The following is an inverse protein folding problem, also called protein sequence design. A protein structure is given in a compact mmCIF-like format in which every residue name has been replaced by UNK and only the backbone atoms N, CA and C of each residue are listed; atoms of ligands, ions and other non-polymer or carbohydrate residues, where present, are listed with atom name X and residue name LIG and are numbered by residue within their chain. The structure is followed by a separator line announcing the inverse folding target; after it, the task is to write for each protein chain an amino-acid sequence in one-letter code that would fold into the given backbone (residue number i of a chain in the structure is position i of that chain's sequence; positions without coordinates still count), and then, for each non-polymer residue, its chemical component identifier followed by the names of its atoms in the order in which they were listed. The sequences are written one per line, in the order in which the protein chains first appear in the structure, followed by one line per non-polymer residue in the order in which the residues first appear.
data_IF_707458428437
#
_entry.id   IF_707458428437
#
_cell.length_a   1.000
_cell.length_b   1.000
_cell.length_c   1.000
_cell.angle_alpha   90.00
_cell.angle_beta   90.00
_cell.angle_gamma   90.00
#
_symmetry.space_group_name_H-M   'P 1'
#
loop_
_entity.id
_entity.type
_entity.pdbx_description
1 polymer ?
#
# COMPACT_ATOMS: atom_id res chain seq x y z
N UNK A 1 -7.71 -13.77 -23.78
CA UNK A 1 -7.64 -14.44 -25.14
C UNK A 1 -5.82 -14.47 -25.02
N UNK A 2 -5.56 -15.69 -25.33
CA UNK A 2 -4.10 -16.20 -25.84
C UNK A 2 -3.84 -15.76 -27.01
N UNK A 3 -2.60 -15.37 -26.80
CA UNK A 3 -2.00 -14.40 -27.92
C UNK A 3 -0.89 -15.33 -28.28
N UNK A 4 -1.34 -15.55 -29.78
CA UNK A 4 -0.38 -16.50 -30.40
C UNK A 4 1.55 -16.31 -30.24
N UNK A 5 2.02 -16.94 -30.18
CA UNK A 5 3.32 -17.29 -29.91
C UNK A 5 4.44 -16.11 -31.33
N UNK A 6 3.35 -16.74 -32.30
CA UNK A 6 4.19 -16.04 -33.54
C UNK A 6 3.95 -14.33 -33.31
N UNK A 7 3.17 -13.77 -32.88
CA UNK A 7 3.39 -12.15 -32.71
C UNK A 7 4.75 -11.46 -32.03
N UNK A 8 5.13 -11.77 -30.90
CA UNK A 8 6.21 -11.00 -30.40
C UNK A 8 7.26 -11.92 -31.70
N UNK A 9 7.66 -12.12 -32.54
CA UNK A 9 8.63 -12.78 -33.41
C UNK A 9 8.79 -11.99 -34.81
N UNK A 10 9.86 -11.39 -35.36
CA UNK A 10 10.03 -11.96 -37.00
C UNK A 10 11.32 -12.74 -37.00
N UNK A 11 10.48 -13.40 -38.08
CA UNK A 11 11.13 -14.73 -37.99
C UNK A 11 11.58 -15.36 -36.89
N UNK A 12 12.92 -15.73 -36.57
CA UNK A 12 13.94 -16.33 -35.74
C UNK A 12 14.17 -15.32 -34.45
N UNK A 13 13.67 -13.73 -34.33
CA UNK A 13 14.01 -12.85 -33.66
C UNK A 13 13.21 -12.63 -32.75
N UNK A 14 13.16 -13.16 -31.78
CA UNK A 14 12.74 -12.39 -30.59
C UNK A 14 12.30 -10.30 -30.42
N UNK A 15 11.43 -10.07 -30.18
CA UNK A 15 10.56 -8.72 -30.14
C UNK A 15 10.25 -8.12 -28.95
N UNK A 16 12.00 -7.89 -28.01
CA UNK A 16 11.18 -7.51 -26.48
C UNK A 16 10.00 -6.23 -26.20
N UNK A 17 10.23 -5.37 -27.04
CA UNK A 17 9.32 -4.12 -27.31
C UNK A 17 7.71 -4.83 -27.39
N UNK A 18 7.44 -5.65 -28.20
CA UNK A 18 6.25 -5.64 -28.39
C UNK A 18 5.76 -6.78 -27.32
N UNK A 19 6.27 -7.79 -26.73
CA UNK A 19 6.30 -8.67 -25.46
C UNK A 19 6.08 -7.50 -24.76
N UNK A 20 6.74 -6.32 -24.28
CA UNK A 20 6.60 -5.05 -23.07
C UNK A 20 5.27 -4.76 -23.00
N UNK A 21 5.04 -3.83 -24.41
CA UNK A 21 3.53 -3.42 -24.94
C UNK A 21 2.20 -4.04 -24.05
N UNK A 22 2.89 -5.94 -25.13
CA UNK A 22 1.48 -6.12 -24.51
C UNK A 22 1.40 -6.80 -23.21
N UNK A 23 2.55 -6.76 -22.43
CA UNK A 23 2.37 -6.49 -21.09
C UNK A 23 1.71 -5.54 -20.63
N UNK A 24 2.22 -4.50 -21.02
CA UNK A 24 1.76 -3.00 -20.27
C UNK A 24 0.44 -3.31 -20.50
N UNK A 25 -0.16 -3.77 -21.95
CA UNK A 25 -1.76 -2.88 -21.81
C UNK A 25 -2.33 -5.23 -21.49
N UNK A 26 -1.81 -5.53 -21.22
CA UNK A 26 -2.37 -6.81 -20.90
C UNK A 26 -2.97 -6.75 -19.02
N UNK A 27 -2.25 -6.06 -18.44
CA UNK A 27 -1.77 -6.62 -16.92
C UNK A 27 -1.83 -4.87 -16.26
N UNK A 28 -2.21 -3.63 -17.05
CA UNK A 28 -2.45 -2.11 -17.02
C UNK A 28 -1.13 -1.90 -16.42
N UNK A 29 -0.15 -1.86 -16.68
CA UNK A 29 1.03 -1.70 -15.80
C UNK A 29 1.29 0.13 -15.91
N UNK A 30 1.76 0.40 -14.50
CA UNK A 30 1.54 2.04 -14.60
C UNK A 30 3.05 1.93 -13.23
N UNK A 31 3.28 3.26 -13.27
CA UNK A 31 4.13 3.95 -12.34
C UNK A 31 3.30 4.39 -11.56
N UNK A 32 2.91 4.62 -10.26
CA UNK A 32 2.16 5.41 -9.27
C UNK A 32 3.24 5.75 -8.86
N UNK A 33 2.89 7.25 -8.68
CA UNK A 33 4.25 8.43 -8.30
C UNK A 33 3.10 9.32 -7.10
N UNK A 34 3.98 9.60 -6.04
CA UNK A 34 3.43 10.14 -4.87
C UNK A 34 3.44 12.17 -5.24
N UNK A 35 2.77 12.74 -4.87
CA UNK A 35 2.49 14.12 -5.26
C UNK A 35 3.61 15.13 -4.51
N UNK A 36 4.17 14.17 -3.54
CA UNK A 36 4.95 14.90 -2.59
C UNK A 36 6.46 14.54 -2.46
N UNK A 37 6.84 13.91 -3.86
CA UNK A 37 8.11 13.38 -4.32
C UNK A 37 8.96 14.77 -4.95
N UNK A 38 9.75 15.87 -3.60
CA UNK A 38 10.13 16.79 -4.28
C UNK A 38 10.57 16.33 -6.32
N UNK A 39 10.03 17.77 -7.02
CA UNK A 39 10.93 18.13 -7.95
C UNK A 39 12.49 17.70 -8.03
N UNK A 40 12.55 16.84 -8.44
CA UNK A 40 14.05 16.32 -8.94
C UNK A 40 14.62 14.92 -8.31
N UNK A 41 13.77 14.20 -7.34
CA UNK A 41 13.79 12.57 -6.99
C UNK A 41 13.81 12.08 -8.63
N UNK A 42 14.85 11.25 -8.94
CA UNK A 42 14.37 10.44 -10.58
C UNK A 42 13.16 9.26 -10.05
N UNK A 43 12.55 8.98 -10.83
CA UNK A 43 11.34 7.91 -10.14
C UNK A 43 12.36 6.72 -9.82
N UNK A 44 12.24 6.27 -8.80
CA UNK A 44 13.16 4.83 -8.77
C UNK A 44 12.12 3.56 -9.43
N UNK A 45 12.79 2.65 -9.98
CA UNK A 45 12.08 1.32 -10.04
C UNK A 45 11.54 0.93 -9.16
N UNK A 46 10.68 1.31 -8.46
CA UNK A 46 10.10 0.32 -7.21
C UNK A 46 8.75 1.09 -7.45
N UNK A 47 8.27 1.66 -8.41
CA UNK A 47 6.69 2.29 -8.39
C UNK A 47 6.01 1.70 -9.27
N UNK A 48 6.42 0.74 -10.29
CA UNK A 48 5.55 -0.01 -11.30
C UNK A 48 4.82 -0.97 -10.59
N UNK A 49 3.26 -0.73 -10.95
CA UNK A 49 2.48 -1.63 -10.56
C UNK A 49 1.38 -2.50 -11.71
N UNK A 50 1.11 -3.27 -11.26
CA UNK A 50 0.59 -4.36 -12.54
C UNK A 50 -1.06 -4.65 -11.89
N UNK A 51 -2.14 -4.86 -12.52
CA UNK A 51 -3.49 -5.11 -11.88
C UNK A 51 -3.43 -6.22 -12.06
N UNK A 52 -3.33 -7.01 -11.36
CA UNK A 52 -3.14 -8.73 -10.82
C UNK A 52 -4.83 -8.97 -11.21
N UNK A 53 -5.09 -9.75 -12.65
CA UNK A 53 -6.59 -10.55 -12.70
C UNK A 53 -6.99 -11.64 -12.15
N UNK A 54 -6.58 -11.85 -10.89
CA UNK A 54 -6.54 -12.91 -9.91
C UNK A 54 -7.93 -12.52 -8.96
N UNK A 55 -7.40 -11.06 -8.31
CA UNK A 55 -8.27 -10.56 -7.00
C UNK A 55 -8.31 -8.95 -7.49
N UNK A 56 -7.89 -8.75 -8.87
CA UNK A 56 -8.86 -7.40 -9.23
C UNK A 56 -8.38 -6.26 -8.36
N UNK A 57 -6.39 -6.68 -8.02
CA UNK A 57 -5.34 -5.36 -7.03
C UNK A 57 -4.75 -5.32 -8.19
N UNK A 58 -4.18 -3.81 -7.99
CA UNK A 58 -3.14 -3.25 -8.35
C UNK A 58 -1.81 -4.12 -7.15
N UNK A 59 -1.23 -4.91 -7.70
CA UNK A 59 0.05 -4.99 -6.83
C UNK A 59 1.94 -4.42 -7.62
N UNK A 60 2.79 -4.82 -6.83
CA UNK A 60 4.22 -4.19 -7.26
C UNK A 60 4.39 -4.88 -8.37
N UNK A 61 5.13 -4.48 -9.47
CA UNK A 61 5.34 -5.42 -10.57
C UNK A 61 7.26 -5.00 -10.50
N UNK A 62 7.90 -6.27 -10.18
CA UNK A 62 9.45 -6.71 -9.88
C UNK A 62 9.68 -7.41 -10.93
N UNK A 63 11.63 -6.91 -11.11
CA UNK A 63 11.32 -7.83 -12.16
C UNK A 63 11.50 -9.55 -12.09
N UNK A 64 11.14 -9.76 -11.27
CA UNK A 64 10.85 -10.95 -10.86
C UNK A 64 9.60 -11.47 -11.18
N UNK A 65 8.48 -10.84 -11.38
CA UNK A 65 6.73 -10.68 -11.36
C UNK A 65 7.06 -9.91 -13.19
N UNK A 66 8.46 -9.67 -13.72
CA UNK A 66 8.40 -9.18 -15.41
C UNK A 66 8.89 -10.54 -15.71
N UNK A 67 9.83 -11.04 -15.20
CA UNK A 67 10.22 -12.91 -15.99
C UNK A 67 9.00 -13.81 -15.68
N UNK A 68 8.37 -13.68 -14.48
CA UNK A 68 7.54 -14.71 -14.45
C UNK A 68 6.23 -14.42 -15.20
N UNK A 69 5.62 -13.53 -15.76
CA UNK A 69 4.36 -12.63 -16.50
C UNK A 69 4.98 -12.99 -17.77
N UNK A 70 6.17 -12.76 -18.31
CA UNK A 70 6.69 -12.93 -19.72
C UNK A 70 7.10 -14.90 -20.02
N UNK A 71 7.55 -15.80 -18.81
CA UNK A 71 7.30 -16.66 -18.91
C UNK A 71 5.87 -17.52 -19.09
N UNK A 72 4.89 -16.55 -18.77
CA UNK A 72 3.67 -17.73 -18.81
C UNK A 72 3.10 -17.10 -20.73
N UNK A 73 3.76 -16.50 -21.21
CA UNK A 73 3.16 -16.51 -22.64
C UNK A 73 4.35 -16.85 -23.40
N UNK A 74 5.63 -17.36 -22.80
CA UNK A 74 6.74 -17.80 -23.89
C UNK A 74 7.49 -18.77 -22.87
N UNK A 75 7.35 -19.94 -22.37
CA UNK A 75 8.29 -20.43 -21.32
C UNK A 75 9.90 -21.01 -22.05
N UNK A 76 10.09 -20.80 -23.39
CA UNK A 76 11.37 -20.81 -24.36
C UNK A 76 12.25 -20.03 -24.04
N UNK A 77 11.46 -18.61 -23.92
CA UNK A 77 12.54 -17.38 -23.65
C UNK A 77 13.57 -17.81 -23.28
N UNK A 78 14.84 -16.93 -23.63
CA UNK A 78 16.09 -16.93 -22.73
C UNK A 78 16.25 -15.80 -21.57
N UNK A 79 17.16 -15.53 -20.71
CA UNK A 79 17.07 -14.78 -19.17
C UNK A 79 17.42 -13.10 -20.20
N UNK A 80 18.38 -13.49 -20.89
CA UNK A 80 18.57 -12.03 -21.55
C UNK A 80 17.29 -11.63 -22.22
N UNK A 81 16.61 -12.16 -23.29
CA UNK A 81 15.47 -11.78 -23.56
C UNK A 81 14.81 -11.53 -22.69
N UNK A 82 14.22 -11.77 -21.44
CA UNK A 82 13.67 -11.15 -20.66
C UNK A 82 13.86 -10.54 -19.47
N UNK A 83 15.05 -10.14 -19.95
CA UNK A 83 16.04 -8.90 -19.08
C UNK A 83 15.41 -7.38 -20.34
N UNK A 84 15.37 -7.87 -21.24
CA UNK A 84 15.65 -6.85 -22.36
C UNK A 84 13.87 -6.00 -22.57
N UNK A 85 12.96 -7.57 -21.86
CA UNK A 85 11.34 -6.48 -21.81
C UNK A 85 11.39 -6.00 -21.00
N UNK A 86 12.08 -6.25 -19.16
CA UNK A 86 12.26 -5.56 -18.28
C UNK A 86 12.51 -3.86 -18.50
N UNK A 87 14.14 -3.95 -19.03
CA UNK A 87 14.62 -2.93 -19.29
C UNK A 87 13.42 -2.14 -20.13
N UNK A 88 13.13 -2.47 -21.28
CA UNK A 88 11.75 -1.17 -21.99
C UNK A 88 10.57 -1.04 -21.61
N UNK A 89 10.01 -1.83 -20.66
CA UNK A 89 8.73 -1.48 -20.39
C UNK A 89 9.01 -0.11 -18.73
N UNK A 90 10.22 -0.53 -18.53
CA UNK A 90 10.73 0.48 -17.20
C UNK A 90 11.26 1.69 -17.78
N UNK A 91 11.67 2.02 -19.34
CA UNK A 91 11.79 3.12 -19.82
C UNK A 91 10.70 3.71 -20.85
N UNK A 92 9.72 2.97 -20.57
CA UNK A 92 8.15 3.07 -21.63
C UNK A 92 7.22 2.99 -20.66
N UNK A 93 7.03 3.27 -19.28
CA UNK A 93 5.96 3.26 -18.85
C UNK A 93 4.96 4.08 -18.18
N UNK A 94 3.54 4.53 -18.39
CA UNK A 94 3.48 5.86 -18.49
C UNK A 94 2.98 5.79 -16.49
N UNK A 95 3.44 7.11 -15.66
CA UNK A 95 3.16 7.72 -14.97
C UNK A 95 1.73 7.62 -14.58
N UNK A 96 1.13 7.74 -13.17
CA UNK A 96 -0.13 7.98 -12.68
C UNK A 96 -0.17 8.19 -11.37
N UNK A 97 -0.94 8.47 -10.80
CA UNK A 97 -1.48 8.93 -9.57
C UNK A 97 -2.65 8.03 -8.97
N UNK A 98 -2.75 8.00 -7.58
CA UNK A 98 -3.81 7.49 -6.92
C UNK A 98 -5.30 8.89 -7.10
N UNK A 99 -6.37 7.53 -7.88
CA UNK A 99 -7.26 8.18 -8.41
C UNK A 99 -8.07 9.16 -7.01
N UNK A 100 -8.55 8.61 -6.09
CA UNK A 100 -9.36 8.95 -4.97
C UNK A 100 -8.89 8.75 -3.66
N UNK A 101 -7.69 9.85 -2.89
CA UNK A 101 -8.30 9.17 -1.82
C UNK A 101 -8.90 8.64 -0.68
N UNK A 102 -10.13 8.90 -0.98
CA UNK A 102 -11.28 8.64 -0.81
C UNK A 102 -11.96 7.10 -0.67
N UNK A 103 -11.08 6.44 -1.58
CA UNK A 103 -11.20 5.00 -2.10
C UNK A 103 -10.41 4.00 -1.21
N UNK A 104 -11.03 3.19 -0.54
CA UNK A 104 -10.65 2.17 0.18
C UNK A 104 -10.43 0.76 -0.78
N UNK A 105 -9.08 0.01 -0.55
CA UNK A 105 -9.41 -1.28 -1.64
C UNK A 105 -9.58 -2.51 -0.43
N UNK A 106 -10.66 -3.04 -0.87
CA UNK A 106 -11.29 -4.06 0.51
C UNK A 106 -10.72 -5.51 -0.46
N UNK A 107 -10.90 -6.41 0.30
CA UNK A 107 -11.19 -7.81 -0.15
C UNK A 107 -11.85 -8.17 -1.42
N UNK A 108 -13.04 -7.70 -1.20
CA UNK A 108 -14.28 -7.93 -2.24
C UNK A 108 -14.38 -6.98 -3.30
N UNK A 109 -14.07 -5.62 -2.53
CA UNK A 109 -14.39 -4.41 -3.45
C UNK A 109 -13.60 -3.64 -3.15
N UNK A 110 -14.44 -2.12 -3.89
CA UNK A 110 -13.38 -1.00 -3.21
C UNK A 110 -14.97 0.04 -2.79
N UNK A 111 -14.17 0.99 -1.74
CA UNK A 111 -15.23 1.26 -0.51
C UNK A 111 -15.00 2.72 -1.00
N UNK A 112 -16.38 3.73 -1.09
CA UNK A 112 -15.88 5.05 -1.24
C UNK A 112 -16.32 5.55 0.16
N UNK A 113 -15.48 6.01 1.42
CA UNK A 113 -15.23 6.02 2.53
C UNK A 113 -16.29 7.08 3.06
N UNK A 114 -16.38 7.81 2.08
CA UNK A 114 -17.43 9.29 2.33
C UNK A 114 -18.71 9.18 2.17
N UNK A 115 -19.29 7.83 1.45
CA UNK A 115 -20.46 7.47 1.08
C UNK A 115 -20.93 6.24 1.52
N UNK A 116 -19.94 5.03 2.11
CA UNK A 116 -20.40 4.13 1.93
C UNK A 116 -20.51 3.04 1.07
N UNK A 117 -20.33 3.81 -0.26
CA UNK A 117 -20.77 3.07 -1.36
C UNK A 117 -19.64 1.83 -1.89
N UNK A 118 -19.84 0.59 -1.89
CA UNK A 118 -19.07 -0.73 -2.63
C UNK A 118 -19.21 0.15 -3.99
N UNK A 119 -17.88 -0.33 -4.71
CA UNK A 119 -17.87 -0.24 -6.11
C UNK A 119 -17.09 -0.94 -6.28
N UNK A 120 -17.25 -1.64 -7.80
CA UNK A 120 -16.23 -2.44 -8.71
C UNK A 120 -15.05 -2.48 -8.79
N UNK A 121 -14.14 -3.63 -8.52
CA UNK A 121 -12.58 -3.45 -8.76
C UNK A 121 -12.22 -3.07 -10.25
N UNK A 122 -11.63 -2.17 -10.55
CA UNK A 122 -11.28 -1.98 -11.76
C UNK A 122 -9.64 -1.62 -12.06
N UNK A 123 -9.05 -1.65 -13.29
CA UNK A 123 -7.76 -0.86 -13.51
C UNK A 123 -8.23 0.28 -13.87
N UNK A 124 -9.00 1.25 -13.92
CA UNK A 124 -9.11 2.45 -13.75
C UNK A 124 -9.36 3.29 -12.66
N UNK A 125 -9.51 2.09 -11.31
CA UNK A 125 -9.07 3.09 -9.87
C UNK A 125 -7.54 2.63 -9.57
N UNK A 126 -7.22 3.70 -9.84
CA UNK A 126 -4.96 3.16 -8.92
C UNK A 126 -5.33 3.34 -7.77
N UNK A 127 -4.85 2.50 -6.41
CA UNK A 127 -4.42 2.24 -5.63
C UNK A 127 -3.43 1.85 -5.34
N UNK A 128 -2.72 1.92 -4.23
CA UNK A 128 -1.23 0.98 -3.90
C UNK A 128 -1.52 -0.22 -2.61
N UNK A 129 -2.72 0.12 -1.93
CA UNK A 129 -3.16 -0.73 -0.70
C UNK A 129 -4.55 -1.19 -0.84
N UNK A 130 -4.46 -2.09 -0.11
CA UNK A 130 -5.69 -3.10 -0.02
C UNK A 130 -5.91 -3.60 1.15
N UNK A 131 -6.78 -3.60 2.28
CA UNK A 131 -7.15 -4.16 3.32
C UNK A 131 -7.89 -5.80 3.00
N UNK A 132 -7.10 -6.63 3.72
CA UNK A 132 -7.53 -8.41 3.77
C UNK A 132 -9.09 -8.22 4.24
N UNK A 133 -10.00 -7.67 4.23
CA UNK A 133 -11.09 -7.01 5.15
C UNK A 133 -12.03 -7.20 4.07
N UNK A 134 -13.40 -8.10 4.16
CA UNK A 134 -14.37 -8.00 3.50
C UNK A 134 -15.72 -6.99 3.63
N UNK A 135 -15.81 -6.22 2.90
CA UNK A 135 -16.62 -4.62 3.33
C UNK A 135 -17.87 -5.28 3.13
N UNK A 136 -19.27 -4.99 3.97
CA UNK A 136 -20.03 -5.54 3.93
C UNK A 136 -21.18 -4.03 4.87
N UNK A 137 -22.05 -3.46 4.03
CA UNK A 137 -22.47 -2.20 4.45
C UNK A 137 -23.40 -2.43 5.37
N UNK A 138 -24.28 -3.91 5.90
CA UNK A 138 -25.61 -3.88 6.73
C UNK A 138 -24.68 -4.45 7.98
N UNK A 139 -23.54 -4.35 8.27
CA UNK A 139 -22.46 -5.32 9.33
C UNK A 139 -22.15 -4.37 9.98
N UNK A 140 -23.72 -3.52 10.58
CA UNK A 140 -23.29 -2.28 10.94
C UNK A 140 -22.62 -2.48 13.36
N UNK A 141 -23.26 -4.24 13.54
CA UNK A 141 -23.13 -4.50 14.80
C UNK A 141 -21.59 -5.46 15.14
N UNK A 142 -21.74 -5.72 15.80
CA UNK A 142 -20.32 -6.09 16.27
C UNK A 142 -20.05 -6.62 17.70
N UNK A 143 -20.66 -7.45 18.62
CA UNK A 143 -21.01 -7.97 20.16
C UNK A 143 -19.56 -8.02 20.69
N UNK A 144 -18.96 -8.61 19.89
CA UNK A 144 -17.21 -8.97 20.37
C UNK A 144 -15.83 -8.16 19.89
N UNK A 145 -16.26 -6.90 19.43
CA UNK A 145 -16.01 -5.28 19.08
C UNK A 145 -16.35 -4.96 19.79
N UNK A 146 -18.09 -4.54 20.32
CA UNK A 146 -18.77 -3.44 21.21
C UNK A 146 -18.16 -3.85 22.11
N UNK A 147 -18.40 -5.17 22.98
CA UNK A 147 -17.87 -5.78 24.34
C UNK A 147 -16.09 -5.21 24.42
N UNK A 148 -15.42 -5.27 23.37
CA UNK A 148 -14.04 -4.84 23.80
C UNK A 148 -13.98 -3.65 23.74
N UNK A 149 -14.35 -2.82 22.84
CA UNK A 149 -14.44 -1.04 23.16
C UNK A 149 -14.96 -0.57 24.23
N UNK A 150 -16.13 -1.14 25.07
CA UNK A 150 -16.64 -1.14 26.24
C UNK A 150 -15.94 -1.71 27.73
N UNK A 151 -15.00 -2.80 27.57
CA UNK A 151 -13.57 -2.50 28.29
C UNK A 151 -12.88 -1.62 28.35
N UNK A 152 -12.37 -1.36 27.39
CA UNK A 152 -11.52 -0.62 27.20
C UNK A 152 -11.45 1.10 27.57
N UNK A 153 -13.17 1.68 27.32
CA UNK A 153 -12.96 2.56 27.05
C UNK A 153 -14.91 3.40 28.09
N UNK A 154 -15.23 2.09 28.94
CA UNK A 154 -16.34 1.99 29.07
C UNK A 154 -17.17 2.80 28.52
N UNK A 155 -18.66 3.19 29.07
CA UNK A 155 -19.38 3.80 27.80
C UNK A 155 -19.46 5.04 27.37
N UNK A 156 -18.42 5.45 27.30
CA UNK A 156 -17.86 6.84 26.70
C UNK A 156 -17.90 6.43 25.33
N UNK A 157 -18.97 7.39 24.47
CA UNK A 157 -19.16 6.92 22.59
C UNK A 157 -18.08 7.71 22.15
N UNK A 158 -17.97 9.10 22.96
CA UNK A 158 -17.34 10.02 22.23
C UNK A 158 -15.54 9.49 21.41
N UNK A 159 -15.54 8.59 23.09
CA UNK A 159 -13.28 7.53 22.88
C UNK A 159 -14.15 6.81 22.25
N UNK A 160 -15.12 5.89 21.88
CA UNK A 160 -15.66 4.97 20.93
C UNK A 160 -15.43 5.54 19.56
N UNK A 161 -16.19 6.37 19.57
CA UNK A 161 -15.99 7.41 18.00
C UNK A 161 -14.66 7.86 17.66
N UNK A 162 -13.95 8.39 18.34
CA UNK A 162 -12.97 8.88 18.19
C UNK A 162 -11.26 7.84 18.02
N UNK A 163 -12.03 6.76 18.67
CA UNK A 163 -11.03 5.51 18.33
C UNK A 163 -11.27 5.27 16.99
N UNK A 164 -12.53 4.68 16.37
CA UNK A 164 -12.91 4.80 14.93
C UNK A 164 -12.09 5.75 13.93
N UNK A 165 -12.91 7.24 14.48
CA UNK A 165 -11.66 7.69 13.45
C UNK A 165 -10.36 8.01 13.58
N UNK A 166 -9.49 7.23 14.13
CA UNK A 166 -8.07 6.55 14.72
C UNK A 166 -7.79 5.92 13.34
N UNK A 167 -8.58 5.15 13.22
CA UNK A 167 -8.59 3.57 12.94
C UNK A 167 -9.06 4.01 10.95
N UNK A 168 -10.19 5.02 10.58
CA UNK A 168 -10.24 5.53 9.59
C UNK A 168 -9.66 6.31 8.87
N UNK A 169 -9.04 6.86 9.69
CA UNK A 169 -7.39 8.51 9.30
C UNK A 169 -6.02 7.29 8.81
N UNK A 170 -5.96 6.18 9.45
CA UNK A 170 -4.80 4.58 8.56
C UNK A 170 -5.36 4.50 7.43
N UNK A 171 -6.77 4.86 7.19
CA UNK A 171 -7.45 3.93 5.42
C UNK A 171 -6.80 5.15 4.64
N UNK A 172 -6.43 6.44 4.91
CA UNK A 172 -6.49 7.80 3.94
C UNK A 172 -5.08 7.13 3.65
N UNK A 173 -4.66 7.32 2.33
CA UNK A 173 -3.67 7.15 1.68
C UNK A 173 -2.68 8.53 2.20
N UNK A 174 -2.48 9.51 2.73
CA UNK A 174 -2.14 10.80 2.54
C UNK A 174 -2.01 11.05 4.77
N UNK A 175 -1.43 12.15 4.85
CA UNK A 175 -1.16 12.59 6.51
C UNK A 175 -1.86 13.91 6.14
N UNK A 176 -2.41 14.33 6.49
CA UNK A 176 -3.49 15.42 5.90
C UNK A 176 -3.48 15.85 7.49
N UNK A 177 -4.09 15.04 8.47
CA UNK A 177 -4.59 15.82 9.83
C UNK A 177 -3.16 15.83 10.66
N UNK A 178 -1.87 15.59 10.25
CA UNK A 178 -0.59 15.91 10.83
C UNK A 178 -0.65 15.01 11.91
N UNK A 179 -1.18 13.66 12.59
CA UNK A 179 -1.96 13.83 13.48
C UNK A 179 -0.68 11.99 13.42
N UNK A 180 -0.09 11.92 14.73
CA UNK A 180 0.25 10.63 15.53
C UNK A 180 -0.54 10.77 16.57
N UNK A 181 -0.68 9.12 17.40
CA UNK A 181 -1.53 8.72 18.30
C UNK A 181 -0.52 8.12 19.06
N UNK A 182 -0.67 8.45 20.55
CA UNK A 182 -0.29 7.45 21.74
C UNK A 182 -1.13 6.72 22.51
N UNK A 183 -1.42 5.72 22.38
CA UNK A 183 -2.13 5.31 23.53
C UNK A 183 -1.25 4.94 25.42
N UNK A 184 -1.90 5.85 25.70
CA UNK A 184 -1.40 5.98 27.35
C UNK A 184 -2.49 5.05 28.27
N UNK A 185 -1.64 4.61 29.23
CA UNK A 185 -2.29 4.10 30.44
C UNK A 185 -1.88 2.88 30.95
N UNK A 186 -1.99 2.76 32.44
CA UNK A 186 -1.42 1.22 33.42
C UNK A 186 -1.59 0.34 32.13
N UNK A 187 -0.70 -0.93 32.75
CA UNK A 187 -0.53 -2.24 31.88
C UNK A 187 -1.64 -2.89 32.40
N UNK A 188 -1.95 -3.87 31.25
CA UNK A 188 -2.84 -4.52 31.29
C UNK A 188 -4.28 -4.12 30.85
N UNK A 189 -4.72 -2.68 30.32
CA UNK A 189 -5.56 -1.94 29.58
C UNK A 189 -6.10 -2.67 28.62
N UNK A 190 -5.71 -3.67 27.45
CA UNK A 190 -5.98 -4.15 26.46
C UNK A 190 -5.47 -3.27 25.41
N UNK A 191 -4.39 -2.45 25.32
CA UNK A 191 -3.49 -1.24 24.37
C UNK A 191 -2.91 -2.47 23.55
N UNK A 192 -1.96 -3.23 23.93
CA UNK A 192 -1.47 -4.36 23.34
C UNK A 192 -2.61 -5.33 22.26
N UNK A 193 -3.77 -5.22 22.72
CA UNK A 193 -4.52 -6.22 22.26
C UNK A 193 -5.12 -5.53 21.20
N UNK A 194 -5.12 -4.09 21.59
CA UNK A 194 -5.70 -3.33 20.45
C UNK A 194 -5.05 -2.73 19.13
N UNK A 195 -3.92 -3.01 19.36
CA UNK A 195 -2.81 -3.02 18.39
C UNK A 195 -2.45 -4.64 17.10
N UNK A 196 -2.70 -5.35 18.80
CA UNK A 196 -2.96 -6.90 17.70
C UNK A 196 -4.08 -6.73 17.00
N UNK A 197 -5.12 -6.01 17.28
CA UNK A 197 -6.53 -5.76 16.20
C UNK A 197 -6.44 -5.13 15.05
N UNK A 198 -5.62 -4.33 15.14
CA UNK A 198 -5.70 -3.52 13.96
C UNK A 198 -4.24 -4.08 12.54
N UNK A 199 -3.72 -4.67 13.31
CA UNK A 199 -2.67 -5.89 12.24
C UNK A 199 -3.38 -7.46 11.44
N UNK A 200 -4.71 -7.57 11.58
CA UNK A 200 -5.01 -8.08 10.74
C UNK A 200 -5.82 -7.51 9.90
N UNK A 201 -6.60 -6.51 10.81
CA UNK A 201 -7.73 -5.62 9.89
C UNK A 201 -6.66 -4.69 8.91
N UNK A 202 -5.46 -3.96 8.97
CA UNK A 202 -4.73 -3.53 8.03
C UNK A 202 -4.28 -4.39 6.88
N UNK A 203 -3.72 -5.66 7.44
CA UNK A 203 -2.79 -6.69 6.91
C UNK A 203 -1.37 -6.53 6.74
N UNK A 204 -0.90 -7.45 6.64
CA UNK A 204 0.74 -7.13 7.25
C UNK A 204 1.33 -6.69 5.98
N UNK A 205 0.98 -6.44 4.91
CA UNK A 205 1.34 -5.73 3.99
C UNK A 205 1.09 -3.87 4.13
N UNK A 206 0.33 -3.79 4.65
CA UNK A 206 -0.02 -2.36 5.02
C UNK A 206 0.45 -1.98 6.10
N UNK A 207 1.39 -2.77 6.61
CA UNK A 207 1.82 -2.04 8.78
C UNK A 207 3.39 -1.85 8.23
N UNK A 208 3.85 -1.43 9.14
CA UNK A 208 5.18 -0.82 9.52
C UNK A 208 4.93 -1.41 11.55
N UNK A 209 6.31 -1.82 11.72
CA UNK A 209 6.26 -1.73 13.29
C UNK A 209 7.46 -0.93 13.77
N UNK A 210 7.78 0.26 13.66
CA UNK A 210 8.82 0.77 14.14
C UNK A 210 8.52 1.80 15.20
N UNK A 211 9.20 1.32 16.32
CA UNK A 211 9.35 2.45 17.75
C UNK A 211 9.91 3.63 17.84
N UNK A 212 9.74 4.73 18.29
CA UNK A 212 9.76 6.06 18.39
C UNK A 212 11.42 6.48 18.35
N UNK A 213 12.38 5.32 18.94
CA UNK A 213 13.76 6.17 19.14
C UNK A 213 14.16 5.65 17.68
N UNK A 214 13.43 4.71 17.09
CA UNK A 214 13.96 4.02 15.49
C UNK A 214 13.77 5.34 14.43
N UNK A 215 13.08 6.27 14.67
CA UNK A 215 12.98 7.41 13.52
C UNK A 215 13.75 8.49 13.39
N UNK A 216 14.76 8.32 14.39
CA UNK A 216 16.16 8.61 14.54
C UNK A 216 17.01 8.29 13.03
N UNK A 217 17.11 7.41 12.94
CA UNK A 217 17.99 6.28 11.90
C UNK A 217 17.42 5.92 10.72
N UNK A 218 17.68 6.47 9.88
CA UNK A 218 17.73 6.46 8.14
C UNK A 218 17.46 5.16 7.67
N UNK A 219 17.84 4.26 8.05
CA UNK A 219 17.74 2.85 7.75
C UNK A 219 16.75 2.34 8.15
N UNK A 220 16.02 2.17 9.17
CA UNK A 220 14.56 1.77 9.58
C UNK A 220 13.57 2.54 9.04
N UNK A 221 13.52 4.35 8.39
CA UNK A 221 12.47 4.65 8.01
C UNK A 221 11.80 4.03 6.59
N UNK A 222 13.03 3.67 5.81
CA UNK A 222 12.64 3.15 4.15
C UNK A 222 11.14 1.67 4.80
N UNK A 223 11.36 1.20 6.31
CA UNK A 223 10.23 0.24 6.71
C UNK A 223 9.20 1.15 6.19
N UNK A 224 8.49 2.34 6.34
CA UNK A 224 7.67 2.90 6.46
C UNK A 224 6.84 2.98 4.79
N UNK A 225 8.05 2.78 3.87
CA UNK A 225 7.49 2.66 2.25
C UNK A 225 6.76 1.93 2.10
N UNK A 226 5.15 2.21 1.14
CA UNK A 226 4.34 1.74 0.78
C UNK A 226 3.24 1.63 2.53
N UNK A 227 3.19 1.98 3.67
CA UNK A 227 2.50 1.72 4.18
C UNK A 227 1.62 2.21 4.50
N UNK A 228 0.63 1.88 5.16
CA UNK A 228 -0.60 2.91 5.27
C UNK A 228 -0.19 3.03 7.05
N UNK A 229 -0.02 2.25 7.82
CA UNK A 229 0.29 2.74 9.16
C UNK A 229 1.21 1.91 9.72
N UNK A 230 2.24 2.64 11.11
CA UNK A 230 2.89 2.51 11.47
C UNK A 230 2.69 2.00 13.11
N UNK A 231 2.80 0.51 13.45
CA UNK A 231 1.86 0.71 15.25
C UNK A 231 3.70 0.40 15.88
N UNK A 232 3.95 1.04 16.03
CA UNK A 232 5.01 1.46 17.36
C UNK A 232 4.68 0.99 18.72
N UNK A 233 5.21 0.36 19.42
CA UNK A 233 5.21 -0.54 20.58
C UNK A 233 6.12 -0.03 21.77
N UNK A 234 7.26 0.96 21.48
CA UNK A 234 8.40 1.00 22.28
C UNK A 234 8.17 2.91 22.19
N UNK A 235 7.85 3.37 23.18
CA UNK A 235 7.47 5.00 23.65
C UNK A 235 8.39 5.23 24.71
N UNK A 236 9.61 5.30 24.31
CA UNK A 236 10.42 6.15 25.39
C UNK A 236 10.65 7.84 25.17
N UNK A 237 10.17 8.40 26.65
CA UNK A 237 9.97 9.85 26.67
C UNK A 237 11.29 10.48 26.08
N UNK A 238 12.49 9.80 25.85
CA UNK A 238 13.46 10.85 25.45
C UNK A 238 13.49 10.90 23.61
N UNK A 239 12.87 9.93 23.04
CA UNK A 239 12.82 9.62 21.93
C UNK A 239 11.70 10.84 21.19
N UNK A 240 10.54 11.24 21.80
CA UNK A 240 9.83 12.01 21.53
C UNK A 240 10.74 13.83 21.66
N UNK A 241 11.34 14.07 21.54
CA UNK A 241 11.92 15.42 22.43
C UNK A 241 13.15 15.22 21.04
N UNK A 242 13.88 14.28 20.39
CA UNK A 242 14.46 14.87 19.64
C UNK A 242 14.10 14.57 17.75
N UNK A 243 13.35 13.84 17.54
CA UNK A 243 12.68 13.34 16.24
C UNK A 243 12.09 14.95 15.52
N UNK A 244 13.07 15.71 14.95
CA UNK A 244 13.44 16.05 13.43
C UNK A 244 12.12 15.36 12.03
N UNK A 245 12.73 13.78 12.33
CA UNK A 245 12.40 13.33 11.23
C UNK A 245 11.11 12.65 11.34
N UNK A 246 10.40 12.32 12.78
CA UNK A 246 9.25 11.94 13.18
C UNK A 246 8.21 13.49 12.84
N UNK A 247 8.49 14.63 12.81
CA UNK A 247 7.70 15.55 12.65
C UNK A 247 7.30 15.78 11.31
N UNK A 248 8.11 14.97 10.09
CA UNK A 248 8.61 15.15 9.16
C UNK A 248 7.64 14.33 8.24
N UNK A 249 7.86 12.83 8.91
CA UNK A 249 7.00 12.12 8.65
C UNK A 249 5.64 12.18 8.88
N UNK A 250 5.16 12.32 10.40
CA UNK A 250 3.85 13.05 10.51
C UNK A 250 3.16 13.92 9.25
N UNK A 251 4.02 15.02 9.39
CA UNK A 251 3.50 15.96 8.51
C UNK A 251 3.42 15.76 6.87
N UNK A 252 3.93 14.45 6.82
CA UNK A 252 4.25 14.04 5.65
C UNK A 252 4.71 14.64 4.59
N UNK A 253 5.95 15.52 4.71
CA UNK A 253 6.68 15.51 4.53
C UNK A 253 7.99 15.03 3.96
N UNK A 254 9.01 14.87 3.03
CA UNK A 254 9.82 13.80 2.53
C UNK A 254 10.72 13.60 3.43
N UNK A 255 11.17 12.25 3.46
CA UNK A 255 12.37 11.81 4.21
C UNK A 255 13.23 11.20 3.48
N UNK A 256 14.26 11.44 3.81
CA UNK A 256 15.58 10.69 2.94
C UNK A 256 15.44 9.29 3.60
N UNK A 257 15.83 8.17 3.22
CA UNK A 257 15.56 7.06 3.62
C UNK A 257 16.74 5.91 2.55
N UNK A 258 17.35 5.49 3.61
CA UNK A 258 18.36 4.31 2.64
C UNK A 258 17.32 3.24 2.40
N UNK A 259 17.87 2.40 1.13
CA UNK A 259 16.81 1.46 0.65
C UNK A 259 17.31 -0.12 1.27
#
# INVERSE_FOLDING_TARGET
MSVKKSSFYDGKKFLHNKMGDYLIKKYHLKRIINENLLDGAPPDDVDIYFFNPKNNNYEPFSKSECNRLTILEDKELKTNARKEVWEYIKSIISDCYITDPHIVGCLNCLVNIRTGKALQKTPGTILRNYIPVKYDPEALENDVLDTFMKNLFGDDREMHTFIYQIIAYGLWPDNHLQKFFILFGEGGNGKSTFLNLLKPFYGRENISILGLVKFGDDRYIGSLYGKMVNLGDDIEASALLESAVLKKVVSGEPVHANP
#
